data_IF_617924331128
#
_entry.id   IF_617924331128
#
_cell.length_a   1.000
_cell.length_b   1.000
_cell.length_c   1.000
_cell.angle_alpha   90.00
_cell.angle_beta   90.00
_cell.angle_gamma   90.00
#
_symmetry.space_group_name_H-M   'P 1'
#
loop_
_entity.id
_entity.type
_entity.pdbx_description
1 polymer ?
#
# COMPACT_ATOMS: atom_id res chain seq x y z
N UNK A 1 -24.47 30.29 -14.45
CA UNK A 1 -25.08 29.60 -13.99
C UNK A 1 -24.49 27.90 -14.05
N UNK A 2 -23.57 27.55 -13.43
CA UNK A 2 -22.85 26.79 -13.24
C UNK A 2 -23.22 25.27 -13.03
N UNK A 3 -22.48 24.14 -13.90
CA UNK A 3 -23.12 23.08 -14.11
C UNK A 3 -22.35 21.95 -13.08
N UNK A 4 -21.59 22.85 -12.05
CA UNK A 4 -20.83 22.82 -10.91
C UNK A 4 -21.60 22.04 -9.74
N UNK A 5 -22.91 22.82 -9.50
CA UNK A 5 -23.96 23.38 -8.46
C UNK A 5 -24.80 21.77 -8.49
N UNK A 6 -25.02 21.52 -9.92
CA UNK A 6 -26.06 19.91 -9.63
C UNK A 6 -25.25 18.42 -9.80
N UNK A 7 -23.68 18.50 -9.92
CA UNK A 7 -22.69 17.52 -9.30
C UNK A 7 -22.92 17.81 -7.76
N UNK A 8 -22.48 18.13 -6.98
CA UNK A 8 -22.71 18.05 -5.09
C UNK A 8 -23.31 17.25 -4.75
N UNK A 9 -24.98 17.47 -5.06
CA UNK A 9 -26.28 16.63 -4.29
C UNK A 9 -25.60 14.83 -4.62
N UNK A 10 -24.92 14.99 -6.02
CA UNK A 10 -25.12 13.78 -6.24
C UNK A 10 -23.78 12.92 -5.94
N UNK A 11 -22.70 13.98 -6.49
CA UNK A 11 -21.39 13.34 -5.66
C UNK A 11 -22.04 13.03 -3.98
N UNK A 12 -22.10 13.70 -3.50
CA UNK A 12 -22.53 13.51 -1.57
C UNK A 12 -23.78 12.20 -1.71
N UNK A 13 -24.43 11.93 -2.66
CA UNK A 13 -25.74 11.06 -2.40
C UNK A 13 -24.86 9.87 -2.69
N UNK A 14 -23.97 9.89 -3.75
CA UNK A 14 -23.22 8.66 -4.16
C UNK A 14 -22.09 8.21 -3.16
N UNK A 15 -21.22 9.16 -2.69
CA UNK A 15 -20.22 8.82 -1.43
C UNK A 15 -20.36 9.31 0.00
N UNK A 16 -21.02 9.83 0.25
CA UNK A 16 -21.27 11.13 1.66
C UNK A 16 -20.74 12.37 1.42
N UNK A 17 -20.32 13.02 2.74
CA UNK A 17 -20.28 14.25 2.75
C UNK A 17 -18.84 14.16 3.47
N UNK A 18 -18.27 15.69 2.84
CA UNK A 18 -16.91 15.57 2.95
C UNK A 18 -15.68 14.78 2.98
N UNK A 19 -15.10 14.34 4.10
CA UNK A 19 -13.75 13.92 4.17
C UNK A 19 -14.38 11.64 4.25
N UNK A 20 -15.76 11.60 4.28
CA UNK A 20 -16.07 10.27 4.08
C UNK A 20 -16.14 10.17 2.54
N UNK A 21 -16.60 10.95 1.64
CA UNK A 21 -16.65 10.47 0.30
C UNK A 21 -15.27 10.59 -0.57
N UNK A 22 -14.09 11.67 0.12
CA UNK A 22 -12.87 11.63 -0.39
C UNK A 22 -12.38 9.70 -0.08
N UNK A 23 -12.34 10.07 1.10
CA UNK A 23 -12.11 8.09 2.16
C UNK A 23 -12.82 7.06 0.80
N UNK A 24 -14.48 7.21 0.85
CA UNK A 24 -14.45 6.22 -0.24
C UNK A 24 -14.21 6.29 -1.60
N UNK A 25 -14.00 7.61 -2.20
CA UNK A 25 -13.03 7.41 -3.49
C UNK A 25 -11.62 6.91 -3.58
N UNK A 26 -11.05 6.79 -2.52
CA UNK A 26 -9.29 6.97 -2.49
C UNK A 26 -9.59 4.89 -1.60
N UNK A 27 -10.59 4.21 -1.14
CA UNK A 27 -10.61 2.59 -0.77
C UNK A 27 -11.29 2.23 -2.40
N UNK A 28 -12.39 2.77 -3.67
CA UNK A 28 -12.72 2.27 -4.27
C UNK A 28 -11.54 2.10 -5.45
N UNK A 29 -10.76 3.32 -5.65
CA UNK A 29 -9.16 3.70 -6.24
C UNK A 29 -7.99 2.58 -6.16
N UNK A 30 -8.25 2.18 -4.80
CA UNK A 30 -6.92 0.90 -4.33
C UNK A 30 -7.88 -0.25 -4.57
N UNK A 31 -9.05 -0.64 -4.62
CA UNK A 31 -9.99 -1.73 -5.01
C UNK A 31 -9.15 -2.03 -6.20
N UNK A 32 -9.77 -1.00 -7.22
CA UNK A 32 -9.22 -0.73 -8.77
C UNK A 32 -8.43 -1.06 -8.91
N UNK A 33 -7.34 -0.69 -7.98
CA UNK A 33 -5.78 -1.06 -8.11
C UNK A 33 -5.10 -1.94 -7.89
N UNK A 34 -6.12 -3.10 -7.00
CA UNK A 34 -6.05 -4.65 -6.81
C UNK A 34 -6.75 -5.08 -7.93
N UNK A 35 -7.40 -4.75 -8.30
CA UNK A 35 -8.09 -5.61 -9.73
C UNK A 35 -7.14 -5.71 -10.99
N UNK A 36 -6.45 -4.90 -11.18
CA UNK A 36 -5.77 -4.05 -11.83
C UNK A 36 -4.55 -5.45 -11.88
N UNK A 37 -4.16 -5.48 -10.94
CA UNK A 37 -2.92 -6.96 -10.45
C UNK A 37 -3.70 -7.78 -11.44
N UNK A 38 -4.52 -8.36 -11.12
CA UNK A 38 -4.89 -9.54 -11.95
C UNK A 38 -4.51 -9.46 -13.93
N UNK A 39 -4.80 -8.23 -13.97
CA UNK A 39 -4.29 -8.17 -15.60
C UNK A 39 -3.15 -8.62 -16.42
N UNK A 40 -2.10 -9.08 -15.41
CA UNK A 40 -0.66 -9.00 -15.66
C UNK A 40 -0.75 -10.67 -16.24
N UNK A 41 -0.45 -10.70 -17.76
CA UNK A 41 0.04 -11.51 -18.52
C UNK A 41 1.26 -12.56 -17.87
N UNK A 42 1.29 -14.06 -17.82
CA UNK A 42 1.71 -14.60 -16.94
C UNK A 42 2.51 -14.32 -15.23
N UNK A 43 1.94 -14.50 -14.78
CA UNK A 43 2.16 -13.43 -13.33
C UNK A 43 3.01 -14.10 -12.54
N UNK A 44 4.23 -13.40 -12.23
CA UNK A 44 5.07 -13.65 -11.29
C UNK A 44 4.63 -12.38 -10.33
N UNK A 45 5.65 -12.99 -8.50
CA UNK A 45 5.21 -11.95 -7.76
C UNK A 45 5.46 -10.67 -8.01
N UNK A 46 7.10 -10.60 -8.56
CA UNK A 46 7.62 -9.28 -8.58
C UNK A 46 6.57 -8.68 -10.00
N UNK A 47 5.68 -9.11 -10.75
CA UNK A 47 5.37 -8.62 -12.08
C UNK A 47 4.04 -8.13 -11.42
N UNK A 48 3.61 -8.53 -10.58
CA UNK A 48 1.83 -8.01 -9.35
C UNK A 48 2.00 -7.35 -9.12
N UNK A 49 3.50 -7.24 -8.24
CA UNK A 49 3.45 -5.94 -7.00
C UNK A 49 3.98 -4.45 -8.37
N UNK A 50 5.00 -5.10 -9.24
CA UNK A 50 4.81 -3.97 -10.43
C UNK A 50 3.97 -2.96 -11.19
N UNK A 51 2.79 -3.61 -11.72
CA UNK A 51 1.80 -3.30 -12.13
C UNK A 51 0.90 -2.36 -11.23
N UNK A 52 1.13 -3.01 -9.71
CA UNK A 52 0.59 -2.10 -8.72
C UNK A 52 1.03 -0.83 -8.40
N UNK A 53 2.22 -0.71 -8.51
CA UNK A 53 3.46 0.38 -8.52
C UNK A 53 2.83 1.41 -9.74
N UNK A 54 3.00 0.46 -10.81
CA UNK A 54 2.64 1.50 -11.90
C UNK A 54 0.97 1.94 -12.06
N UNK A 55 -0.07 1.56 -11.32
CA UNK A 55 -1.34 1.87 -11.10
C UNK A 55 -1.21 3.07 -9.99
N UNK A 56 -0.18 3.47 -9.39
CA UNK A 56 -0.20 4.62 -9.08
C UNK A 56 0.60 5.67 -9.36
N UNK A 57 0.98 5.70 -10.72
CA UNK A 57 2.03 6.59 -11.12
C UNK A 57 1.07 7.38 -11.98
N UNK A 58 -0.30 7.63 -12.57
CA UNK A 58 -0.64 8.85 -12.97
C UNK A 58 -1.45 9.99 -11.86
N UNK A 59 -1.07 9.40 -10.21
CA UNK A 59 -1.95 10.16 -9.44
C UNK A 59 -0.94 9.93 -8.03
N UNK A 60 0.48 9.91 -8.27
CA UNK A 60 1.65 10.12 -7.83
C UNK A 60 1.49 11.44 -6.49
N UNK A 61 1.07 12.50 -6.94
CA UNK A 61 1.11 13.50 -6.45
C UNK A 61 0.36 13.96 -5.67
N UNK A 62 -0.73 12.61 -5.68
CA UNK A 62 -2.30 13.32 -4.97
C UNK A 62 -2.11 11.97 -3.55
N UNK A 63 -1.39 11.11 -3.49
CA UNK A 63 -1.12 9.91 -2.89
C UNK A 63 -0.81 10.04 -1.39
N UNK A 64 0.03 11.10 -1.32
CA UNK A 64 0.56 11.06 0.16
C UNK A 64 -0.45 12.04 1.11
N UNK A 65 -1.35 12.53 0.37
CA UNK A 65 -2.67 13.47 0.81
C UNK A 65 -3.42 12.61 0.81
N UNK A 66 -4.07 11.35 -0.05
CA UNK A 66 -4.97 10.59 0.02
C UNK A 66 -4.69 9.54 1.12
N UNK A 67 -3.29 9.06 1.84
CA UNK A 67 -2.73 8.38 2.52
C UNK A 67 -2.67 8.81 4.04
N UNK A 68 -2.49 10.44 3.94
CA UNK A 68 -2.39 11.14 5.52
C UNK A 68 -4.36 11.12 5.73
N UNK A 69 -5.37 11.07 4.78
CA UNK A 69 -6.72 11.55 4.57
C UNK A 69 -7.17 10.12 5.50
N UNK A 70 -6.63 8.81 4.76
CA UNK A 70 -6.92 7.85 5.14
C UNK A 70 -6.87 7.39 6.58
N UNK A 71 -5.20 7.76 6.99
CA UNK A 71 -4.72 7.15 8.40
C UNK A 71 -5.30 8.51 9.21
N UNK A 72 -6.00 9.60 8.83
CA UNK A 72 -6.66 10.21 10.01
C UNK A 72 -7.95 9.72 10.68
N UNK A 73 -8.00 9.95 12.04
CA UNK A 73 -9.28 9.38 12.63
C UNK A 73 -10.31 10.41 12.60
N UNK A 74 -11.31 9.68 12.13
CA UNK A 74 -12.74 10.29 12.58
C UNK A 74 -13.29 11.05 13.08
N UNK A 75 -12.18 10.34 14.41
CA UNK A 75 -13.08 11.05 15.75
C UNK A 75 -12.06 11.63 16.89
N UNK A 76 -11.09 12.32 15.94
CA UNK A 76 -9.84 13.58 16.68
C UNK A 76 -9.03 12.30 17.36
N UNK A 77 -8.89 11.10 17.81
CA UNK A 77 -8.00 10.37 18.64
C UNK A 77 -7.94 9.00 18.49
N UNK A 78 -7.00 7.89 18.43
CA UNK A 78 -5.53 8.58 18.33
C UNK A 78 -5.02 9.92 17.01
N UNK A 79 -4.20 10.34 17.18
CA UNK A 79 -3.86 11.35 15.96
C UNK A 79 -3.33 10.68 14.64
N UNK A 80 -3.34 9.37 14.74
CA UNK A 80 -3.07 8.62 13.26
C UNK A 80 -3.37 7.24 13.69
N UNK A 81 -4.27 6.42 12.79
CA UNK A 81 -4.49 5.33 12.81
C UNK A 81 -4.55 4.56 11.64
N UNK A 82 -3.01 3.53 12.00
CA UNK A 82 -2.81 2.98 10.84
C UNK A 82 -3.18 1.53 10.14
N UNK A 83 -4.33 1.24 11.06
CA UNK A 83 -4.97 0.25 10.40
C UNK A 83 -5.66 0.28 8.76
N UNK A 84 -5.92 1.27 8.30
CA UNK A 84 -6.19 1.45 6.63
C UNK A 84 -4.85 1.11 6.21
N UNK A 85 -4.06 1.77 6.33
CA UNK A 85 -2.81 1.44 5.66
C UNK A 85 -2.01 0.20 5.56
N UNK A 86 -2.62 -0.46 7.00
CA UNK A 86 -1.84 -1.90 6.81
C UNK A 86 -3.05 -3.16 6.26
N UNK A 87 -4.02 -2.20 6.32
CA UNK A 87 -4.87 -3.62 5.90
C UNK A 87 -5.17 -3.41 4.08
N UNK A 88 -4.83 -2.28 3.86
CA UNK A 88 -4.00 -2.17 1.80
C UNK A 88 -2.99 -2.69 1.86
N UNK A 89 -1.75 -2.62 2.20
CA UNK A 89 -0.68 -3.57 2.42
C UNK A 89 -1.13 -5.36 2.39
N UNK A 90 -1.65 -5.36 3.04
CA UNK A 90 -2.07 -6.92 3.26
C UNK A 90 -3.09 -7.91 2.34
N UNK A 91 -3.93 -6.66 1.82
CA UNK A 91 -5.09 -6.90 1.10
C UNK A 91 -3.71 -7.12 -0.50
N UNK A 92 -3.11 -6.53 -0.69
CA UNK A 92 -2.63 -7.03 -1.87
C UNK A 92 -1.29 -7.61 -1.96
N UNK A 93 -0.91 -8.16 -0.45
CA UNK A 93 -0.02 -9.43 -0.52
C UNK A 93 -0.99 -10.45 -0.89
N UNK A 94 -2.13 -10.38 -0.43
CA UNK A 94 -3.14 -11.32 -0.41
C UNK A 94 -3.25 -11.65 -2.11
N UNK A 95 -3.56 -10.53 -2.62
CA UNK A 95 -4.31 -10.51 -4.43
C UNK A 95 -3.06 -11.16 -4.72
N UNK A 96 -1.68 -10.94 -4.38
CA UNK A 96 -0.54 -11.15 -5.05
C UNK A 96 -0.20 -12.82 -4.75
N UNK A 97 -0.48 -13.62 -3.49
CA UNK A 97 -0.47 -14.83 -3.72
C UNK A 97 -1.68 -15.59 -4.21
N UNK A 98 -2.84 -14.82 -4.28
CA UNK A 98 -3.64 -16.31 -5.27
C UNK A 98 -3.53 -15.58 -6.63
N UNK A 99 -2.86 -14.80 -7.33
CA UNK A 99 -2.80 -14.45 -8.51
C UNK A 99 -1.61 -15.36 -8.64
N UNK A 100 -0.81 -15.44 -8.07
CA UNK A 100 0.48 -16.31 -8.24
C UNK A 100 0.40 -17.87 -8.00
N UNK A 101 -0.87 -18.31 -7.99
CA UNK A 101 -1.13 -19.48 -7.33
C UNK A 101 0.12 -19.91 -6.01
N UNK A 102 -0.33 -19.70 -5.38
CA UNK A 102 0.96 -19.37 -3.87
C UNK A 102 0.21 -20.75 -3.15
N UNK A 103 0.78 -21.79 -2.26
CA UNK A 103 0.86 -22.83 -1.81
C UNK A 103 1.26 -23.00 -0.67
N UNK A 104 1.96 -22.05 -0.23
CA UNK A 104 1.81 -21.43 1.59
C UNK A 104 0.80 -22.39 2.03
N UNK A 105 0.93 -22.94 3.44
CA UNK A 105 0.21 -23.10 4.54
C UNK A 105 0.21 -23.07 6.07
N UNK A 106 -0.12 -22.82 6.66
CA UNK A 106 -0.26 -22.82 8.14
C UNK A 106 0.55 -21.26 8.19
N UNK A 107 1.47 -21.51 9.26
CA UNK A 107 2.33 -20.53 9.46
C UNK A 107 3.40 -19.68 8.26
N UNK A 108 4.07 -20.90 7.03
CA UNK A 108 4.32 -20.13 5.67
C UNK A 108 3.19 -19.50 5.08
N UNK A 109 2.14 -19.43 5.30
CA UNK A 109 1.37 -18.87 4.89
C UNK A 109 1.22 -17.44 5.25
N UNK A 110 1.18 -16.59 6.74
CA UNK A 110 1.54 -16.06 7.33
C UNK A 110 2.84 -15.39 7.07
N UNK A 111 3.84 -15.68 7.39
CA UNK A 111 5.11 -15.15 7.29
C UNK A 111 4.99 -14.72 5.55
N UNK A 112 4.81 -15.52 4.35
CA UNK A 112 4.79 -14.76 3.41
C UNK A 112 3.80 -14.05 3.16
N UNK A 113 2.48 -13.65 3.70
CA UNK A 113 1.79 -12.66 3.60
C UNK A 113 2.61 -11.29 4.18
N UNK A 114 2.98 -11.40 4.97
CA UNK A 114 3.53 -10.37 6.14
C UNK A 114 4.77 -10.22 5.26
N UNK A 115 5.22 -10.96 4.97
CA UNK A 115 6.96 -10.30 3.80
C UNK A 115 6.53 -9.54 2.38
N UNK A 116 5.49 -9.85 2.13
CA UNK A 116 4.89 -9.39 0.68
C UNK A 116 4.59 -7.84 1.09
N UNK A 117 3.14 -7.75 2.07
CA UNK A 117 3.05 -6.58 3.07
C UNK A 117 4.15 -5.64 3.13
N UNK A 118 5.13 -5.76 3.56
CA UNK A 118 5.95 -5.02 4.30
C UNK A 118 6.90 -4.43 2.72
N UNK A 119 7.38 -5.61 1.89
CA UNK A 119 7.87 -5.20 0.76
C UNK A 119 6.98 -3.92 -0.16
N UNK A 120 5.73 -4.50 -0.31
CA UNK A 120 4.96 -3.63 -1.45
C UNK A 120 5.11 -2.33 -0.68
N UNK A 121 4.46 -2.81 0.94
CA UNK A 121 4.39 -0.87 1.77
C UNK A 121 5.49 0.01 1.94
N UNK A 122 6.55 -0.88 2.19
CA UNK A 122 8.05 0.01 2.00
C UNK A 122 8.29 0.93 0.69
N UNK A 123 8.05 0.39 -0.37
CA UNK A 123 8.04 0.30 -2.07
C UNK A 123 7.30 1.63 -2.27
N UNK A 124 6.25 1.17 -1.96
CA UNK A 124 4.93 2.42 -2.21
C UNK A 124 5.21 3.38 -1.59
N UNK A 125 5.97 3.33 -0.14
CA UNK A 125 6.02 4.98 0.65
C UNK A 125 7.38 5.37 -0.19
N UNK A 126 8.24 4.50 -0.54
CA UNK A 126 9.46 4.98 -1.30
C UNK A 126 9.05 5.63 -2.42
N UNK A 127 8.01 5.09 -3.14
CA UNK A 127 7.75 5.83 -4.24
C UNK A 127 7.21 7.11 -4.32
N UNK A 128 6.14 7.43 -3.30
CA UNK A 128 6.00 9.05 -3.25
C UNK A 128 6.76 9.77 -2.84
N UNK A 129 8.09 9.27 -2.62
CA UNK A 129 9.60 10.49 -2.14
C UNK A 129 10.55 10.50 -3.57
N UNK A 130 10.80 9.28 -3.90
CA UNK A 130 11.42 8.44 -5.26
C UNK A 130 11.08 7.83 -5.93
N UNK A 131 9.93 8.15 -6.78
CA UNK A 131 9.24 7.44 -7.95
C UNK A 131 9.88 6.84 -9.00
N UNK A 132 11.22 7.39 -9.14
CA UNK A 132 12.20 6.92 -10.37
C UNK A 132 13.03 5.75 -10.07
N UNK A 133 13.04 5.72 -8.64
CA UNK A 133 13.96 4.72 -8.01
C UNK A 133 12.60 3.57 -7.74
N UNK A 134 11.54 3.56 -7.24
CA UNK A 134 10.79 2.76 -7.11
C UNK A 134 11.00 1.01 -7.22
N UNK A 135 10.77 1.03 -8.58
CA UNK A 135 11.35 -0.12 -9.47
C UNK A 135 12.44 -1.05 -8.22
N UNK A 136 13.14 -0.29 -8.78
CA UNK A 136 14.78 -0.73 -8.10
C UNK A 136 14.97 -1.13 -7.10
N UNK A 137 14.33 -0.27 -5.93
CA UNK A 137 14.20 -0.31 -4.73
C UNK A 137 13.19 -1.70 -3.88
N UNK A 138 11.72 -2.05 -5.06
CA UNK A 138 11.15 -3.06 -4.84
C UNK A 138 11.95 -4.88 -5.25
N UNK A 139 12.96 -4.50 -6.42
CA UNK A 139 13.75 -5.64 -6.91
C UNK A 139 15.02 -5.90 -5.52
N UNK A 140 15.46 -4.79 -5.03
CA UNK A 140 16.65 -5.33 -3.84
C UNK A 140 15.76 -5.61 -2.66
N UNK A 141 14.88 -5.52 -2.14
CA UNK A 141 13.61 -5.76 -0.93
C UNK A 141 13.28 -7.07 -1.35
N UNK A 142 13.14 -7.36 -2.48
CA UNK A 142 12.86 -8.94 -2.61
C UNK A 142 14.08 -10.04 -2.75
N UNK A 143 15.39 -9.42 -3.45
CA UNK A 143 16.52 -10.00 -3.42
C UNK A 143 17.13 -10.39 -2.01
N UNK A 144 16.95 -9.31 -1.28
CA UNK A 144 17.62 -9.61 0.26
C UNK A 144 16.06 -10.29 1.17
N UNK A 145 15.12 -10.44 0.67
CA UNK A 145 14.43 -11.33 1.44
C UNK A 145 14.36 -12.93 1.16
N UNK A 146 14.63 -12.92 -0.16
CA UNK A 146 14.64 -14.44 -0.51
C UNK A 146 15.84 -14.86 -0.12
N UNK A 147 17.23 -14.78 0.06
CA UNK A 147 18.30 -15.04 1.02
C UNK A 147 17.75 -14.82 2.31
N UNK A 148 16.94 -14.64 2.94
CA UNK A 148 16.31 -15.08 4.44
C UNK A 148 15.57 -15.86 4.43
N UNK A 149 15.68 -17.09 4.49
CA UNK A 149 15.05 -18.89 4.57
C UNK A 149 14.87 -18.81 5.85
N UNK A 150 13.53 -18.75 5.89
CA UNK A 150 12.55 -19.07 7.33
C UNK A 150 13.47 -19.71 8.27
N UNK A 151 13.76 -18.53 9.55
CA UNK A 151 13.79 -19.23 10.48
C UNK A 151 12.92 -17.98 11.84
N UNK A 152 12.24 -18.67 13.03
CA UNK A 152 10.89 -18.10 13.33
C UNK A 152 11.28 -17.11 14.57
N UNK A 153 12.82 -16.73 14.72
CA UNK A 153 13.15 -15.97 15.63
C UNK A 153 12.88 -14.54 14.91
N UNK A 154 12.55 -14.00 13.91
CA UNK A 154 12.66 -12.92 12.96
C UNK A 154 11.41 -12.00 13.24
N UNK A 155 10.71 -11.84 14.02
CA UNK A 155 9.23 -10.90 14.03
C UNK A 155 10.21 -9.84 14.30
N UNK A 156 11.12 -10.00 15.18
CA UNK A 156 11.75 -8.43 15.98
C UNK A 156 12.16 -8.10 14.91
N UNK A 157 12.98 -8.81 13.68
CA UNK A 157 14.10 -8.04 12.66
C UNK A 157 13.15 -7.60 11.15
N UNK A 158 12.38 -8.19 11.11
CA UNK A 158 11.12 -7.60 9.94
C UNK A 158 10.51 -6.24 10.25
N UNK A 159 9.87 -6.54 11.81
CA UNK A 159 9.34 -5.16 12.58
C UNK A 159 10.82 -4.05 12.14
N UNK A 160 11.73 -4.52 12.34
CA UNK A 160 12.97 -3.47 12.57
C UNK A 160 13.01 -2.65 10.95
N UNK A 161 12.62 -3.78 10.17
CA UNK A 161 13.30 -3.05 8.83
C UNK A 161 12.39 -2.44 8.46
N UNK A 162 10.75 -2.20 8.69
CA UNK A 162 9.69 -1.89 8.20
C UNK A 162 9.94 -0.37 9.09
N UNK A 163 10.37 -0.65 11.01
CA UNK A 163 9.90 0.48 11.28
C UNK A 163 11.54 1.52 11.48
N UNK A 164 12.82 0.91 11.18
CA UNK A 164 13.93 1.33 10.63
C UNK A 164 13.55 2.38 8.74
N UNK A 165 13.24 2.06 8.08
CA UNK A 165 12.60 2.11 6.77
C UNK A 165 12.04 3.42 6.91
N UNK A 166 10.42 3.55 7.81
CA UNK A 166 9.88 4.23 8.12
C UNK A 166 10.14 5.34 9.29
N UNK A 167 11.34 5.47 10.25
CA UNK A 167 12.36 6.43 10.90
C UNK A 167 13.22 6.75 10.35
N UNK A 168 13.56 6.33 9.08
CA UNK A 168 14.89 6.88 8.09
C UNK A 168 14.14 7.99 7.67
N UNK A 169 12.91 7.93 6.83
CA UNK A 169 12.20 8.56 6.16
C UNK A 169 11.61 9.66 6.67
N UNK A 170 11.22 9.45 8.13
CA UNK A 170 11.02 10.24 8.85
C UNK A 170 12.13 11.55 9.51
N UNK A 171 13.17 10.62 9.84
CA UNK A 171 14.33 11.41 10.12
C UNK A 171 15.42 12.09 9.30
N UNK A 172 15.23 12.02 8.07
CA UNK A 172 15.67 12.48 6.47
C UNK A 172 14.63 13.56 6.19
N UNK A 173 13.96 13.79 6.87
CA UNK A 173 12.32 15.18 6.70
C UNK A 173 12.19 15.68 7.69
N UNK A 174 13.54 15.81 8.30
CA UNK A 174 13.68 16.69 9.80
C UNK A 174 12.01 17.15 10.82
N UNK A 175 11.19 16.19 10.90
CA UNK A 175 9.94 16.08 11.88
C UNK A 175 10.62 15.56 13.44
N UNK A 176 11.48 15.15 13.46
CA UNK A 176 12.25 15.44 14.84
C UNK A 176 13.84 15.69 14.69
#
# INVERSE_FOLDING_TARGET
MDSLVWLWPTVSALFGNGDDARRTLIQAWLDQGIRHMGTVPSPTLKSVLYARLQYNEPVLQHLPEAFALLVSPNSGVPLLDPIPALKHASRIADESCYITRDTSVQLSWYARRASIAGIYGASELHQFTSPSTAYSFLDNLFDTSSSFRTSMEELDLFSSYVFKGWKGIIKSKGII
#
